data_IF_230864908361
#
_entry.id   IF_230864908361
#
_cell.length_a   1.000
_cell.length_b   1.000
_cell.length_c   1.000
_cell.angle_alpha   90.00
_cell.angle_beta   90.00
_cell.angle_gamma   90.00
#
_symmetry.space_group_name_H-M   'P 1'
#
loop_
_entity.id
_entity.type
_entity.pdbx_description
1 polymer ?
#
# COMPACT_ATOMS: atom_id res chain seq x y z
N UNK A 1 14.02 -49.88 31.76
CA UNK A 1 13.55 -47.68 31.89
C UNK A 1 12.49 -48.12 32.53
N UNK A 2 12.08 -47.15 33.61
CA UNK A 2 11.52 -46.89 34.29
C UNK A 2 10.55 -46.07 33.64
N UNK A 3 9.12 -46.14 33.76
CA UNK A 3 7.90 -45.10 33.78
C UNK A 3 8.16 -43.90 33.97
N UNK A 4 9.00 -43.57 34.85
CA UNK A 4 9.53 -41.79 35.18
C UNK A 4 10.42 -41.48 33.74
N UNK A 5 11.14 -42.32 33.42
CA UNK A 5 12.21 -42.54 32.47
C UNK A 5 11.42 -41.82 30.97
N UNK A 6 10.22 -42.48 31.45
CA UNK A 6 9.67 -42.25 29.70
C UNK A 6 8.46 -41.00 29.73
N UNK A 7 8.42 -40.37 31.07
CA UNK A 7 7.24 -39.25 31.28
C UNK A 7 8.37 -38.08 31.16
N UNK A 8 9.51 -38.09 31.36
CA UNK A 8 10.24 -37.26 31.18
C UNK A 8 10.69 -36.73 30.20
N UNK A 9 11.12 -37.73 29.41
CA UNK A 9 11.03 -37.63 27.93
C UNK A 9 10.80 -37.15 26.97
N UNK A 10 8.89 -37.98 27.14
CA UNK A 10 7.75 -36.92 26.60
C UNK A 10 7.78 -35.12 27.42
N UNK A 11 7.96 -35.50 28.16
CA UNK A 11 7.68 -33.64 28.89
C UNK A 11 8.87 -33.01 28.13
N UNK A 12 9.61 -33.17 28.36
CA UNK A 12 11.21 -32.85 27.62
C UNK A 12 10.97 -32.39 26.16
N UNK A 13 10.32 -33.27 25.30
CA UNK A 13 9.90 -33.24 23.83
C UNK A 13 9.08 -32.34 23.52
N UNK A 14 7.76 -32.25 24.61
CA UNK A 14 6.83 -31.02 24.88
C UNK A 14 7.25 -29.89 25.48
N UNK A 15 8.54 -29.21 25.09
CA UNK A 15 8.78 -28.08 25.18
C UNK A 15 8.36 -27.48 24.25
N UNK A 16 7.27 -26.55 24.14
CA UNK A 16 6.52 -26.11 23.72
C UNK A 16 7.61 -24.89 23.34
N UNK A 17 8.05 -24.87 21.91
CA UNK A 17 8.71 -23.88 21.64
C UNK A 17 7.70 -22.43 21.51
N UNK A 18 8.01 -21.78 22.16
CA UNK A 18 7.48 -20.47 23.09
C UNK A 18 8.39 -19.49 22.05
N UNK A 19 7.20 -19.11 20.63
CA UNK A 19 7.87 -18.54 19.48
C UNK A 19 8.25 -17.10 20.29
N UNK A 20 9.65 -16.87 19.82
CA UNK A 20 10.17 -15.65 20.19
C UNK A 20 9.50 -14.78 19.99
N UNK A 21 8.58 -13.65 20.50
CA UNK A 21 8.19 -12.31 20.18
C UNK A 21 8.84 -12.31 19.70
N UNK A 22 9.20 -12.04 18.43
CA UNK A 22 10.17 -10.95 17.23
C UNK A 22 10.36 -9.56 17.50
N UNK A 23 11.65 -9.40 18.16
CA UNK A 23 11.83 -7.82 18.90
C UNK A 23 12.16 -7.17 17.79
N UNK A 24 11.92 -7.16 16.60
CA UNK A 24 11.82 -6.34 15.31
C UNK A 24 10.56 -5.43 15.21
N UNK A 25 11.21 -4.48 15.07
CA UNK A 25 10.39 -2.72 15.58
C UNK A 25 10.39 -2.56 13.93
N UNK A 26 9.32 -2.40 13.21
CA UNK A 26 9.56 -2.05 11.46
C UNK A 26 9.58 -0.63 11.39
N UNK A 27 10.14 -0.45 10.41
CA UNK A 27 10.65 1.09 10.04
C UNK A 27 9.47 1.55 8.82
N UNK A 28 7.98 2.33 9.35
CA UNK A 28 6.87 2.46 8.62
C UNK A 28 7.15 3.79 8.05
N UNK A 29 7.43 4.02 7.18
CA UNK A 29 7.39 5.03 6.39
C UNK A 29 5.70 5.63 5.54
N UNK A 30 5.00 6.26 6.18
CA UNK A 30 3.60 6.60 5.27
C UNK A 30 3.46 8.26 4.18
N UNK A 31 3.44 8.52 3.32
CA UNK A 31 3.56 9.53 2.54
C UNK A 31 2.04 9.34 1.26
N UNK A 32 2.08 10.67 1.65
CA UNK A 32 0.48 11.37 0.50
C UNK A 32 1.84 11.97 -0.58
N UNK A 33 1.38 10.29 -1.55
CA UNK A 33 2.28 11.30 -2.60
C UNK A 33 1.49 12.18 -4.07
N UNK A 34 0.49 12.50 -3.52
CA UNK A 34 -0.03 13.18 -4.74
C UNK A 34 -0.34 13.04 -5.72
N UNK A 35 -0.67 11.33 -6.11
CA UNK A 35 -0.92 10.87 -7.46
C UNK A 35 -2.86 10.33 -7.92
N UNK A 36 -2.47 11.88 -8.35
CA UNK A 36 -4.49 11.90 -8.82
C UNK A 36 -5.13 11.34 -9.54
N UNK A 37 -6.15 10.99 -10.25
CA UNK A 37 -6.76 9.84 -10.99
C UNK A 37 -6.57 11.07 -12.24
N UNK A 38 -6.12 10.05 -13.50
CA UNK A 38 -6.19 10.40 -15.11
C UNK A 38 -7.45 10.81 -15.25
N UNK A 39 -7.47 12.41 -15.87
CA UNK A 39 -9.08 12.34 -15.79
C UNK A 39 -8.69 12.03 -17.02
N UNK A 40 -10.33 11.34 -17.60
CA UNK A 40 -10.40 10.94 -19.14
C UNK A 40 -10.51 11.87 -20.50
N UNK A 41 -9.81 13.03 -20.09
CA UNK A 41 -9.77 14.46 -21.09
C UNK A 41 -8.65 14.63 -21.76
N UNK A 42 -8.21 14.34 -22.88
CA UNK A 42 -7.38 14.34 -23.72
C UNK A 42 -6.26 16.17 -23.24
N UNK A 43 -4.89 15.81 -23.09
CA UNK A 43 -3.84 15.98 -22.34
C UNK A 43 -4.18 17.83 -23.13
N UNK A 44 -4.24 17.97 -24.31
CA UNK A 44 -4.69 19.39 -24.84
C UNK A 44 -6.01 20.12 -24.07
N UNK A 45 -7.10 18.92 -24.12
CA UNK A 45 -7.86 19.83 -22.89
C UNK A 45 -7.98 20.00 -21.55
N UNK A 46 -6.93 19.32 -21.06
CA UNK A 46 -6.43 19.60 -19.57
C UNK A 46 -6.21 20.64 -19.64
N UNK A 47 -5.18 21.27 -20.61
CA UNK A 47 -4.00 22.50 -20.59
C UNK A 47 -5.36 23.61 -20.93
N UNK A 48 -6.39 23.71 -21.06
CA UNK A 48 -7.10 24.78 -21.60
C UNK A 48 -7.88 24.96 -20.31
N UNK A 49 -8.15 24.25 -19.44
CA UNK A 49 -9.25 24.78 -18.14
C UNK A 49 -8.02 25.59 -17.21
N UNK A 50 -8.65 26.54 -16.23
CA UNK A 50 -8.19 27.18 -15.25
C UNK A 50 -6.91 27.17 -14.41
N UNK A 51 -7.03 25.68 -14.44
CA UNK A 51 -6.67 24.39 -13.61
C UNK A 51 -5.15 23.94 -14.12
N UNK A 52 -4.76 24.40 -15.49
CA UNK A 52 -3.83 24.30 -16.11
C UNK A 52 -2.37 24.85 -15.39
N UNK A 53 -2.53 25.85 -14.62
CA UNK A 53 -1.20 26.03 -13.89
C UNK A 53 -1.23 24.91 -12.82
N UNK A 54 -2.26 24.81 -12.38
CA UNK A 54 -2.39 23.56 -10.96
C UNK A 54 -1.80 22.31 -11.95
N UNK A 55 -2.01 21.86 -12.61
CA UNK A 55 -1.43 20.49 -14.02
C UNK A 55 -0.29 20.79 -13.88
N UNK A 56 0.49 22.32 -14.11
CA UNK A 56 2.07 22.45 -14.39
C UNK A 56 2.60 21.99 -13.04
N UNK A 57 1.89 21.33 -12.29
CA UNK A 57 2.08 20.09 -11.76
C UNK A 57 3.85 19.76 -12.55
N UNK A 58 5.09 19.02 -11.71
CA UNK A 58 5.88 18.70 -12.59
C UNK A 58 5.34 17.30 -13.07
N UNK A 59 5.40 16.82 -14.58
CA UNK A 59 4.74 15.84 -14.96
C UNK A 59 4.77 14.51 -14.25
N UNK A 60 3.61 14.31 -14.08
CA UNK A 60 3.28 13.33 -13.40
C UNK A 60 4.45 11.74 -13.16
N UNK A 61 5.04 12.31 -14.66
CA UNK A 61 6.36 10.75 -14.80
C UNK A 61 7.49 11.42 -13.71
N UNK A 62 8.09 12.56 -14.02
CA UNK A 62 9.16 12.95 -13.44
C UNK A 62 8.68 13.29 -11.74
N UNK A 63 7.73 13.55 -11.16
CA UNK A 63 7.41 13.31 -9.90
C UNK A 63 7.58 11.73 -9.67
N UNK A 64 7.04 10.52 -10.51
CA UNK A 64 6.99 9.47 -9.98
C UNK A 64 8.45 8.94 -10.34
N UNK A 65 8.77 9.48 -10.37
CA UNK A 65 10.58 9.03 -10.87
C UNK A 65 11.57 9.43 -9.88
N UNK A 66 11.34 10.50 -9.50
CA UNK A 66 11.67 11.44 -8.31
C UNK A 66 11.49 10.77 -6.43
N UNK A 67 9.95 10.09 -6.54
CA UNK A 67 9.38 9.56 -5.87
C UNK A 67 9.95 8.57 -5.48
N UNK A 68 9.92 7.35 -6.72
CA UNK A 68 10.29 6.21 -6.86
C UNK A 68 12.08 5.91 -6.58
N UNK A 69 12.59 6.94 -6.38
CA UNK A 69 14.09 6.66 -6.26
C UNK A 69 14.68 6.97 -5.17
N UNK A 70 14.14 7.93 -4.41
CA UNK A 70 14.09 8.41 -3.10
C UNK A 70 14.33 7.62 -2.29
N UNK A 71 15.14 8.34 -1.35
CA UNK A 71 16.48 7.46 -0.40
C UNK A 71 15.37 6.91 0.61
N UNK A 72 14.66 7.56 1.06
CA UNK A 72 13.11 7.59 2.24
C UNK A 72 12.63 6.36 2.22
N UNK A 73 12.32 5.77 0.66
CA UNK A 73 12.03 4.31 0.42
C UNK A 73 13.14 3.20 1.34
N UNK A 74 14.10 3.54 0.47
CA UNK A 74 15.36 2.31 0.86
C UNK A 74 15.13 2.17 2.26
N UNK A 75 15.25 3.00 3.53
CA UNK A 75 15.49 3.49 5.11
C UNK A 75 14.32 2.71 5.46
N UNK A 76 12.83 2.19 4.82
CA UNK A 76 11.88 1.82 5.71
C UNK A 76 11.55 0.26 5.14
N UNK A 77 10.89 -0.43 5.92
CA UNK A 77 11.02 -1.92 6.03
C UNK A 77 9.61 -2.07 5.43
N UNK A 78 8.50 -1.26 5.95
CA UNK A 78 7.54 -1.00 5.33
C UNK A 78 6.47 0.63 4.54
N UNK A 79 5.74 0.87 3.75
CA UNK A 79 5.58 1.58 2.97
C UNK A 79 4.55 1.69 2.95
N UNK A 80 3.62 3.08 2.99
CA UNK A 80 2.11 2.86 3.17
C UNK A 80 1.61 4.46 2.43
N UNK A 81 1.81 4.15 0.60
CA UNK A 81 1.37 5.56 -0.21
C UNK A 81 -0.33 5.85 -0.22
N UNK A 82 -0.47 7.19 0.20
CA UNK A 82 -1.83 7.46 0.34
C UNK A 82 -2.01 8.36 -0.90
N UNK A 83 -3.29 8.62 -1.66
CA UNK A 83 -3.59 9.74 -2.86
C UNK A 83 -2.95 8.66 -3.92
N UNK A 84 -2.35 7.37 -4.44
CA UNK A 84 -2.12 6.35 -4.93
C UNK A 84 -3.48 5.99 -6.03
N UNK A 85 -3.97 7.49 -6.98
CA UNK A 85 -5.26 7.27 -7.51
C UNK A 85 -4.61 6.65 -9.13
N UNK A 86 -3.57 7.18 -9.12
CA UNK A 86 -3.36 7.21 -10.45
C UNK A 86 -2.99 5.09 -10.80
N UNK A 87 -3.09 4.53 -11.17
CA UNK A 87 -2.72 3.19 -11.81
C UNK A 87 -1.56 3.14 -12.59
N UNK A 88 -0.98 3.81 -13.54
CA UNK A 88 0.52 4.07 -14.46
C UNK A 88 1.37 4.66 -13.47
N UNK A 89 1.12 5.15 -12.40
CA UNK A 89 1.94 5.84 -10.54
C UNK A 89 2.42 4.19 -10.33
N UNK A 90 0.94 3.55 -9.66
CA UNK A 90 1.16 2.19 -9.16
C UNK A 90 2.22 2.01 -9.57
N UNK A 91 1.94 1.16 -10.79
CA UNK A 91 2.76 0.05 -11.58
C UNK A 91 4.43 0.93 -12.01
N UNK A 92 4.33 2.05 -12.02
CA UNK A 92 5.82 2.70 -12.06
C UNK A 92 6.37 2.59 -10.61
N UNK A 93 5.87 2.82 -9.93
CA UNK A 93 6.80 2.62 -8.36
C UNK A 93 6.52 1.11 -7.80
N UNK A 94 5.84 0.09 -8.17
CA UNK A 94 5.88 -0.71 -7.94
C UNK A 94 6.84 -1.86 -8.81
N UNK A 95 7.45 -1.16 -10.08
CA UNK A 95 8.58 -1.33 -10.66
C UNK A 95 9.75 -1.01 -10.43
N UNK A 96 9.91 0.20 -9.38
CA UNK A 96 10.94 0.70 -9.00
C UNK A 96 11.51 0.17 -7.70
N UNK A 97 10.19 -0.36 -6.95
CA UNK A 97 10.52 -1.45 -5.54
C UNK A 97 10.46 -2.87 -5.65
N UNK A 98 10.37 -3.37 -6.78
CA UNK A 98 10.11 -4.63 -6.96
C UNK A 98 11.05 -5.59 -6.17
N UNK A 99 12.43 -4.75 -6.08
CA UNK A 99 13.72 -5.76 -5.53
C UNK A 99 14.23 -5.25 -4.05
N UNK A 100 13.17 -4.26 -3.72
CA UNK A 100 13.56 -4.04 -2.33
C UNK A 100 12.21 -4.60 -1.18
N UNK A 101 11.42 -4.14 -2.26
CA UNK A 101 10.05 -4.32 -1.09
C UNK A 101 8.76 -5.63 -2.34
N UNK A 102 9.41 -6.39 -2.34
CA UNK A 102 8.83 -7.14 -3.37
C UNK A 102 7.12 -7.25 -3.33
N UNK A 103 6.68 -7.27 -2.04
CA UNK A 103 5.50 -7.36 -1.56
C UNK A 103 4.33 -6.68 -1.64
N UNK A 104 3.47 -6.45 -2.10
CA UNK A 104 2.36 -4.94 -2.32
C UNK A 104 1.32 -5.15 -2.11
N UNK A 105 0.18 -4.61 -1.84
CA UNK A 105 -0.96 -4.91 -2.17
C UNK A 105 -1.74 -4.36 -3.56
N UNK A 106 -2.91 -4.66 -3.77
CA UNK A 106 -3.50 -3.56 -4.64
C UNK A 106 -3.74 -2.42 -4.46
N UNK A 107 -4.16 -1.60 -5.16
CA UNK A 107 -4.81 -0.14 -4.40
C UNK A 107 -6.27 -0.17 -4.09
N UNK A 108 -5.91 0.04 -2.78
CA UNK A 108 -7.39 0.00 -1.47
C UNK A 108 -9.13 0.27 -3.00
N UNK A 109 -9.16 -0.39 -2.63
CA UNK A 109 -10.66 -0.89 -3.08
C UNK A 109 -11.10 -0.69 -4.94
N UNK A 110 -9.82 -0.97 -5.54
CA UNK A 110 -9.79 -1.04 -7.10
C UNK A 110 -10.72 -1.76 -7.83
N UNK A 111 -11.32 -2.89 -7.33
CA UNK A 111 -12.30 -3.33 -7.97
C UNK A 111 -13.27 -2.88 -7.44
N UNK A 112 -13.63 -1.72 -6.91
CA UNK A 112 -15.12 -0.87 -6.37
C UNK A 112 -15.30 0.15 -7.63
N UNK A 113 -14.32 0.32 -8.33
CA UNK A 113 -14.03 1.30 -9.46
C UNK A 113 -15.30 1.47 -10.24
N UNK A 114 -16.66 2.15 -10.22
CA UNK A 114 -17.39 2.13 -10.70
C UNK A 114 -17.57 3.01 -11.95
N UNK A 115 -17.23 2.33 -13.50
CA UNK A 115 -16.91 3.18 -14.75
C UNK A 115 -18.09 3.58 -15.80
N UNK A 116 -19.46 3.08 -14.65
CA UNK A 116 -20.68 3.07 -15.55
C UNK A 116 -21.88 4.37 -15.15
N UNK A 117 -21.22 5.12 -13.59
CA UNK A 117 -22.15 5.95 -13.21
C UNK A 117 -21.39 7.24 -13.66
N UNK A 118 -22.86 8.26 -13.93
CA UNK A 118 -22.08 9.94 -14.21
C UNK A 118 -21.66 10.31 -13.38
N UNK A 119 -20.79 9.94 -12.40
CA UNK A 119 -20.13 10.18 -11.60
C UNK A 119 -19.01 9.05 -10.68
N UNK A 120 -17.73 9.66 -12.03
CA UNK A 120 -16.65 8.64 -11.28
C UNK A 120 -16.34 8.13 -9.82
N UNK A 121 -16.42 7.41 -9.13
CA UNK A 121 -15.91 6.89 -8.16
C UNK A 121 -14.94 5.90 -8.71
N UNK A 122 -13.90 6.51 -8.09
CA UNK A 122 -12.35 6.22 -7.93
C UNK A 122 -11.82 5.25 -7.07
N UNK A 123 -10.56 4.90 -7.12
CA UNK A 123 -10.03 4.18 -6.25
C UNK A 123 -9.91 4.46 -4.79
N UNK A 124 -9.40 4.14 -3.35
CA UNK A 124 -9.33 4.26 -2.44
C UNK A 124 -8.36 5.19 -2.39
N UNK A 125 -6.98 4.81 -3.02
CA UNK A 125 -5.69 5.48 -3.13
C UNK A 125 -4.49 5.43 -2.52
N UNK A 126 -4.79 4.28 -1.52
CA UNK A 126 -3.75 3.57 -0.15
C UNK A 126 -3.55 2.42 -0.63
N UNK A 127 -2.27 2.06 -0.77
CA UNK A 127 -1.06 1.13 -0.89
C UNK A 127 -0.06 1.14 0.04
N UNK A 128 -0.21 -0.48 0.28
CA UNK A 128 1.34 -0.52 0.80
C UNK A 128 1.95 -1.84 0.28
N UNK A 129 3.61 -1.53 0.32
CA UNK A 129 4.80 -2.02 -0.11
C UNK A 129 5.54 -2.56 1.18
N UNK A 130 6.24 -3.37 0.81
CA UNK A 130 6.96 -4.11 2.17
C UNK A 130 8.07 -5.05 1.68
N UNK A 131 8.92 -5.00 2.80
CA UNK A 131 10.09 -5.84 2.00
C UNK A 131 9.77 -7.35 2.58
N UNK A 132 9.06 -7.73 3.77
CA UNK A 132 8.33 -8.34 4.33
C UNK A 132 7.14 -9.09 3.83
N UNK A 133 6.85 -10.52 3.57
CA UNK A 133 5.68 -11.19 3.34
C UNK A 133 4.31 -10.50 3.76
N UNK A 134 3.91 -10.36 2.84
CA UNK A 134 2.49 -9.76 2.99
C UNK A 134 1.25 -11.14 3.35
N UNK A 135 1.01 -11.66 4.62
CA UNK A 135 0.17 -12.29 5.11
C UNK A 135 -1.30 -12.44 4.63
N UNK A 136 -1.80 -11.34 5.29
CA UNK A 136 -3.33 -11.21 4.94
C UNK A 136 -3.51 -9.26 4.47
N UNK A 137 -4.50 -9.43 3.72
CA UNK A 137 -4.88 -7.52 3.72
C UNK A 137 -6.21 -7.79 3.51
N UNK A 138 -7.48 -6.92 4.77
CA UNK A 138 -8.52 -6.64 4.45
C UNK A 138 -8.67 -5.26 4.59
N UNK A 139 -9.63 -5.10 3.72
CA UNK A 139 -9.81 -3.90 3.38
C UNK A 139 -11.35 -2.96 3.66
N UNK A 140 -11.26 -2.17 4.52
CA UNK A 140 -12.39 -1.55 5.05
C UNK A 140 -13.07 0.37 4.01
N UNK A 141 -14.15 -0.12 3.85
CA UNK A 141 -14.80 1.29 3.17
C UNK A 141 -15.56 2.27 4.25
N UNK A 142 -14.86 3.61 4.25
CA UNK A 142 -15.49 4.35 5.23
C UNK A 142 -17.28 4.48 4.56
N UNK A 143 -18.08 4.40 5.76
CA UNK A 143 -19.48 4.78 5.76
C UNK A 143 -20.22 6.27 5.18
N UNK A 144 -18.79 6.93 5.11
CA UNK A 144 -19.77 8.74 5.33
C UNK A 144 -18.47 9.45 4.20
N UNK A 145 -18.94 10.11 3.88
CA UNK A 145 -17.76 11.06 2.95
C UNK A 145 -18.48 12.41 2.56
N UNK A 146 -17.76 13.82 2.43
CA UNK A 146 -18.06 14.38 1.93
C UNK A 146 -17.14 15.21 1.10
N UNK A 147 -17.52 16.51 0.70
CA UNK A 147 -16.76 17.18 -0.53
C UNK A 147 -16.65 16.26 -1.53
N UNK A 148 -15.60 16.41 -2.44
CA UNK A 148 -15.26 15.63 -2.85
C UNK A 148 -14.69 14.33 -2.74
N UNK A 149 -14.58 13.86 -1.80
CA UNK A 149 -14.42 12.49 -1.02
C UNK A 149 -15.24 11.16 -1.60
N UNK A 150 -16.56 11.86 -1.77
CA UNK A 150 -17.90 11.59 -2.19
C UNK A 150 -18.16 10.44 -3.66
N UNK A 151 -16.32 11.29 -4.60
CA UNK A 151 -15.75 10.38 -5.77
C UNK A 151 -14.68 9.98 -5.51
N UNK A 152 -14.53 9.22 -4.87
CA UNK A 152 -13.59 7.92 -4.35
C UNK A 152 -13.79 6.82 -3.16
N UNK A 153 -13.34 5.76 -3.49
CA UNK A 153 -13.41 4.54 -2.72
C UNK A 153 -12.79 4.79 -1.17
N UNK A 154 -12.77 5.90 -0.84
CA UNK A 154 -12.05 5.90 0.50
C UNK A 154 -12.18 5.36 1.97
N UNK A 155 -10.95 4.81 2.27
CA UNK A 155 -11.24 3.37 3.43
C UNK A 155 -10.01 3.14 4.12
N UNK A 156 -9.36 2.32 4.92
CA UNK A 156 -7.97 1.49 5.15
C UNK A 156 -8.39 0.23 4.83
N UNK A 157 -7.00 -0.35 5.14
CA UNK A 157 -6.38 -1.58 4.91
C UNK A 157 -6.28 -2.34 6.26
N UNK A 158 -5.97 -3.12 7.00
CA UNK A 158 -5.40 -3.62 8.18
C UNK A 158 -4.35 -5.02 7.50
N UNK A 159 -3.22 -4.97 7.60
CA UNK A 159 -2.35 -5.63 6.90
C UNK A 159 -1.62 -6.59 8.22
N UNK A 160 -0.98 -8.07 7.91
CA UNK A 160 -0.71 -8.72 8.14
C UNK A 160 0.44 -9.16 7.69
N UNK A 161 1.91 -9.14 8.46
CA UNK A 161 3.48 -9.28 7.88
C UNK A 161 4.25 -9.77 9.16
N UNK A 162 4.49 -10.73 7.74
CA UNK A 162 5.71 -12.31 8.60
C UNK A 162 7.05 -11.31 8.88
N UNK A 163 6.82 -11.20 10.55
CA UNK A 163 8.34 -10.35 10.77
C UNK A 163 9.52 -11.03 10.38
N UNK A 164 10.42 -11.02 9.72
CA UNK A 164 11.85 -11.26 10.26
C UNK A 164 12.24 -11.69 11.29
N UNK A 165 12.56 -13.07 11.37
CA UNK A 165 13.22 -13.73 12.31
C UNK A 165 14.52 -12.95 12.89
#
# INVERSE_FOLDING_TARGET
MSKLSLLLSILLAMTVKTDEISSWVPKILTWNIYAFPQLPFPEWFLRTLPLSNLTKSYSFKERTEAIGNHELLQGADIIVFSEMFNDGVYELIKGKLKDTHPHSSPILMSKRRNRALKFTITNGGSVIFSKCRILTIQQFAFKKACGSDKYASKGFFIAEIDAPQ
#
